data_IF_149470370057
#
_entry.id   IF_149470370057
#
_cell.length_a   1.000
_cell.length_b   1.000
_cell.length_c   1.000
_cell.angle_alpha   90.00
_cell.angle_beta   90.00
_cell.angle_gamma   90.00
#
_symmetry.space_group_name_H-M   'P 1'
#
loop_
_entity.id
_entity.type
_entity.pdbx_description
1 polymer ?
#
# COMPACT_ATOMS: atom_id res chain seq x y z
N UNK A 1 15.07 6.60 25.55
CA UNK A 1 14.26 6.19 24.25
C UNK A 1 13.65 5.09 24.83
N UNK A 2 12.15 4.98 25.42
CA UNK A 2 11.09 3.83 25.71
C UNK A 2 10.93 3.39 24.06
N UNK A 3 11.86 1.95 24.04
CA UNK A 3 11.61 1.34 23.11
C UNK A 3 9.73 0.55 23.12
N UNK A 4 8.85 1.40 22.61
CA UNK A 4 7.86 0.06 22.16
C UNK A 4 7.83 -1.11 21.24
N UNK A 5 7.58 -2.30 22.00
CA UNK A 5 7.37 -3.49 21.78
C UNK A 5 6.25 -3.25 20.53
N UNK A 6 6.57 -3.03 19.26
CA UNK A 6 5.61 -3.18 18.07
C UNK A 6 4.73 -4.50 17.84
N UNK A 7 5.53 -5.59 17.96
CA UNK A 7 4.79 -7.16 17.59
C UNK A 7 5.64 -8.14 17.65
N UNK A 8 4.89 -8.82 18.58
CA UNK A 8 5.82 -10.73 19.01
C UNK A 8 4.83 -11.40 18.49
N UNK A 9 5.60 -12.23 17.27
CA UNK A 9 5.37 -13.64 16.83
C UNK A 9 6.30 -14.57 17.49
N UNK A 10 5.20 -15.76 18.21
CA UNK A 10 5.62 -17.05 18.50
C UNK A 10 5.39 -17.80 17.67
N UNK A 11 6.71 -18.95 17.41
CA UNK A 11 6.42 -19.69 16.46
C UNK A 11 7.20 -21.34 17.12
N UNK A 12 6.63 -22.13 17.37
CA UNK A 12 6.86 -23.61 17.78
C UNK A 12 6.65 -24.63 16.99
N UNK A 13 7.41 -25.77 16.56
CA UNK A 13 7.63 -27.02 16.04
C UNK A 13 8.00 -27.95 17.02
N UNK A 14 7.17 -28.98 16.59
CA UNK A 14 7.43 -30.65 17.52
C UNK A 14 8.69 -30.70 17.72
N UNK A 15 9.74 -30.30 16.30
CA UNK A 15 11.39 -30.57 16.26
C UNK A 15 12.03 -29.71 16.66
N UNK A 16 11.49 -28.40 16.71
CA UNK A 16 12.72 -27.19 16.86
C UNK A 16 12.37 -26.21 17.96
N UNK A 17 13.60 -25.69 18.13
CA UNK A 17 13.24 -24.49 19.51
C UNK A 17 12.06 -23.81 19.15
N UNK A 18 10.91 -23.75 20.22
CA UNK A 18 10.29 -22.20 20.11
C UNK A 18 11.10 -20.94 19.89
N UNK A 19 10.44 -19.92 18.79
CA UNK A 19 10.75 -18.73 19.17
C UNK A 19 9.98 -17.39 19.11
N UNK A 20 10.78 -16.69 19.73
CA UNK A 20 9.78 -15.20 19.18
C UNK A 20 10.09 -14.31 18.57
N UNK A 21 9.64 -14.17 17.75
CA UNK A 21 10.08 -12.37 16.76
C UNK A 21 9.74 -11.40 17.59
N UNK A 22 10.70 -10.88 17.91
CA UNK A 22 9.66 -9.17 18.90
C UNK A 22 10.25 -8.11 17.79
N UNK A 23 9.17 -7.48 16.79
CA UNK A 23 9.61 -5.96 16.43
C UNK A 23 9.47 -4.89 17.20
N UNK A 24 10.35 -3.80 17.09
CA UNK A 24 10.46 -2.96 18.44
C UNK A 24 10.37 -1.84 17.09
N UNK A 25 9.61 -0.47 17.54
CA UNK A 25 10.06 0.62 17.13
C UNK A 25 10.48 1.59 17.66
N UNK A 26 11.82 2.13 17.33
CA UNK A 26 12.69 3.52 17.76
C UNK A 26 12.20 4.78 17.40
N UNK A 27 10.79 4.87 16.94
CA UNK A 27 10.48 6.12 16.46
C UNK A 27 10.00 6.39 18.03
N UNK A 28 10.17 8.23 18.10
CA UNK A 28 9.18 9.02 19.15
C UNK A 28 7.41 8.77 18.67
N UNK A 29 6.96 8.66 19.35
CA UNK A 29 5.61 9.06 19.60
C UNK A 29 4.87 8.24 18.27
N UNK A 30 5.14 7.06 18.09
CA UNK A 30 4.69 6.51 16.65
C UNK A 30 2.97 6.39 16.43
N UNK A 31 2.05 6.91 17.33
CA UNK A 31 0.37 7.07 16.86
C UNK A 31 0.22 8.19 16.12
N UNK A 32 1.13 9.28 16.32
CA UNK A 32 1.33 10.84 15.56
C UNK A 32 2.23 10.31 14.20
N UNK A 33 3.46 10.07 14.42
CA UNK A 33 4.58 10.05 13.47
C UNK A 33 4.64 8.99 12.77
N UNK A 34 3.80 8.18 12.77
CA UNK A 34 3.64 6.36 11.66
C UNK A 34 2.42 6.65 11.57
N UNK A 35 1.89 7.08 10.07
CA UNK A 35 0.88 6.97 9.38
C UNK A 35 0.26 4.91 9.23
N UNK A 36 1.69 4.24 9.53
CA UNK A 36 1.11 2.89 9.50
C UNK A 36 0.83 2.48 10.65
N UNK A 37 0.85 3.10 11.35
CA UNK A 37 0.85 2.60 13.13
C UNK A 37 -0.49 2.95 13.71
N UNK A 38 -0.91 4.71 12.58
CA UNK A 38 -2.26 5.63 13.28
C UNK A 38 -2.96 4.92 12.45
N UNK A 39 -3.06 4.02 11.13
CA UNK A 39 -4.08 3.33 10.63
C UNK A 39 -4.57 1.73 11.34
N UNK A 40 -4.76 2.18 12.22
CA UNK A 40 -5.15 0.05 12.46
C UNK A 40 -3.76 -0.47 12.91
N UNK A 41 -2.39 0.24 14.04
CA UNK A 41 -2.01 -0.34 14.65
C UNK A 41 -0.80 -1.44 13.66
N UNK A 42 -0.40 -1.09 12.45
CA UNK A 42 -0.02 -1.75 11.61
C UNK A 42 1.92 -1.11 11.62
N UNK A 43 2.62 -1.99 11.44
CA UNK A 43 3.87 -1.91 10.81
C UNK A 43 4.41 -2.56 9.93
N UNK A 44 4.84 -1.98 9.25
CA UNK A 44 5.88 -2.13 7.82
C UNK A 44 6.13 -3.94 7.37
N UNK A 45 7.38 -3.91 8.71
CA UNK A 45 8.17 -4.80 9.50
C UNK A 45 7.59 -6.24 9.41
N UNK A 46 6.35 -5.99 9.74
CA UNK A 46 5.43 -7.31 10.33
C UNK A 46 4.62 -7.95 8.94
N UNK A 47 4.88 -9.36 8.64
CA UNK A 47 4.60 -10.23 7.73
C UNK A 47 5.16 -9.88 6.60
N UNK A 48 6.23 -9.09 6.06
CA UNK A 48 7.02 -8.85 5.16
C UNK A 48 8.52 -9.85 5.27
N UNK A 49 7.82 -11.24 4.79
CA UNK A 49 9.60 -11.91 4.71
C UNK A 49 10.55 -11.36 3.90
N UNK A 50 10.28 -10.55 2.62
CA UNK A 50 11.25 -9.72 2.20
C UNK A 50 11.16 -8.04 2.08
N UNK A 51 9.97 -7.63 2.78
CA UNK A 51 10.31 -6.07 2.97
C UNK A 51 11.34 -5.82 3.51
N UNK A 52 12.43 -4.61 2.99
CA UNK A 52 12.27 -3.05 3.47
C UNK A 52 12.39 -2.81 4.79
N UNK A 53 12.87 -3.36 5.78
CA UNK A 53 12.87 -3.08 7.21
C UNK A 53 12.66 -1.24 7.13
N UNK A 54 11.74 -1.43 8.60
CA UNK A 54 11.93 -0.22 8.51
C UNK A 54 12.97 0.93 9.31
N UNK A 55 13.18 2.01 8.94
CA UNK A 55 14.24 2.78 9.11
C UNK A 55 14.64 2.49 10.85
N UNK A 56 13.41 3.32 11.67
CA UNK A 56 12.81 3.22 12.74
C UNK A 56 12.57 1.76 13.46
N UNK A 57 12.50 0.73 12.60
CA UNK A 57 12.34 -0.72 12.91
C UNK A 57 13.55 -2.01 13.62
N UNK A 58 13.41 -2.26 14.84
CA UNK A 58 14.17 -3.14 14.74
C UNK A 58 13.92 -4.69 15.00
N UNK A 59 13.88 -5.62 14.78
CA UNK A 59 14.09 -7.39 14.43
C UNK A 59 14.71 -7.65 15.69
N UNK A 60 14.20 -8.65 16.47
CA UNK A 60 15.22 -9.43 17.61
C UNK A 60 14.48 -11.00 17.75
N UNK A 61 15.18 -11.95 17.64
CA UNK A 61 15.13 -13.02 17.54
C UNK A 61 15.09 -13.81 19.08
N UNK A 62 14.41 -14.36 19.94
CA UNK A 62 14.67 -14.90 20.74
C UNK A 62 14.55 -16.30 21.05
N UNK A 63 15.18 -17.11 20.73
CA UNK A 63 15.28 -18.59 20.70
C UNK A 63 15.06 -19.08 22.51
N UNK A 64 13.90 -20.00 22.43
CA UNK A 64 13.50 -20.62 23.62
C UNK A 64 13.68 -21.55 23.59
N UNK A 65 12.97 -22.87 24.31
CA UNK A 65 13.11 -24.20 24.17
C UNK A 65 12.45 -24.85 23.19
N UNK A 66 12.42 -26.47 23.38
CA UNK A 66 12.11 -27.62 22.94
C UNK A 66 10.58 -27.82 23.30
N UNK A 67 9.73 -28.49 22.78
CA UNK A 67 8.67 -28.87 23.28
C UNK A 67 8.68 -30.28 24.26
N UNK A 68 9.32 -30.91 23.66
CA UNK A 68 10.17 -31.87 24.88
C UNK A 68 10.70 -30.99 26.54
N UNK A 69 10.78 -29.95 26.40
CA UNK A 69 11.23 -29.52 27.78
C UNK A 69 9.63 -28.94 28.36
N UNK A 70 9.00 -30.02 28.47
CA UNK A 70 7.54 -29.43 28.85
C UNK A 70 7.41 -28.40 30.08
N UNK A 71 8.14 -28.54 31.31
CA UNK A 71 8.18 -27.72 32.50
C UNK A 71 8.33 -26.46 32.21
N UNK A 72 9.42 -25.89 30.94
CA UNK A 72 9.98 -24.36 31.02
C UNK A 72 8.97 -24.42 29.85
N UNK A 73 8.91 -24.85 28.76
CA UNK A 73 8.01 -24.35 26.96
C UNK A 73 6.99 -23.81 27.13
N UNK A 74 5.96 -24.54 28.13
CA UNK A 74 4.07 -24.14 28.69
C UNK A 74 4.19 -22.74 29.49
N UNK A 75 5.13 -22.37 30.20
CA UNK A 75 5.22 -21.19 30.98
C UNK A 75 5.55 -20.20 29.85
N UNK A 76 6.97 -20.07 29.17
CA UNK A 76 7.42 -19.53 28.23
C UNK A 76 6.31 -19.13 27.22
N UNK A 77 6.00 -19.97 26.30
CA UNK A 77 4.80 -19.94 25.01
C UNK A 77 3.79 -19.54 25.55
N UNK A 78 3.16 -19.52 27.28
CA UNK A 78 2.49 -18.67 27.67
C UNK A 78 2.42 -17.14 27.77
N UNK A 79 4.07 -16.68 28.23
CA UNK A 79 4.22 -15.39 28.25
C UNK A 79 4.59 -14.48 26.81
N UNK A 80 5.26 -15.38 26.02
CA UNK A 80 5.02 -14.72 24.88
C UNK A 80 3.37 -14.62 23.58
N UNK A 81 2.36 -15.59 24.24
CA UNK A 81 0.99 -15.40 23.80
C UNK A 81 0.88 -14.09 24.40
N UNK A 82 0.95 -13.98 25.54
CA UNK A 82 0.32 -12.81 26.38
C UNK A 82 1.10 -11.50 25.57
N UNK A 83 2.42 -11.06 25.82
CA UNK A 83 2.97 -10.51 24.94
C UNK A 83 2.75 -9.99 23.43
N UNK A 84 2.49 -11.05 22.99
CA UNK A 84 1.31 -11.06 21.44
C UNK A 84 0.25 -9.98 21.34
N UNK A 85 -0.45 -10.63 22.28
CA UNK A 85 -2.04 -10.15 22.96
C UNK A 85 -1.91 -8.74 22.88
N UNK A 86 -0.67 -8.26 23.79
CA UNK A 86 -0.97 -6.59 24.27
C UNK A 86 -0.31 -5.90 22.74
N UNK A 87 0.03 -6.53 22.06
CA UNK A 87 0.81 -5.62 20.95
C UNK A 87 -0.42 -5.40 19.76
N UNK A 88 -0.38 -3.79 19.56
CA UNK A 88 -1.49 -4.03 18.69
C UNK A 88 -1.11 -3.78 16.82
N UNK A 89 -1.30 -5.28 16.59
CA UNK A 89 -1.07 -5.25 15.08
C UNK A 89 -0.67 -6.70 14.33
N UNK A 90 -1.88 -7.25 14.30
CA UNK A 90 -1.21 -8.80 13.09
C UNK A 90 -2.24 -8.83 12.04
N UNK A 91 -3.35 -7.97 11.94
CA UNK A 91 -3.98 -7.88 10.72
C UNK A 91 -3.37 -7.41 9.54
N UNK A 92 -3.44 -7.69 8.53
CA UNK A 92 -3.01 -6.87 7.12
C UNK A 92 -4.08 -6.10 6.63
N UNK A 93 -3.73 -4.38 6.78
CA UNK A 93 -4.47 -4.09 5.89
C UNK A 93 -3.44 -2.95 5.03
N UNK A 94 -4.11 -2.90 3.66
CA UNK A 94 -3.17 -2.55 2.51
C UNK A 94 -2.38 -1.01 2.93
N UNK A 95 -1.36 -0.71 3.03
CA UNK A 95 -0.44 0.19 3.75
C UNK A 95 -0.62 1.70 1.89
N UNK A 96 -0.48 2.67 2.70
CA UNK A 96 -0.32 4.13 1.81
C UNK A 96 0.76 3.69 0.90
N UNK A 97 0.70 3.96 -0.06
CA UNK A 97 1.95 3.71 -0.96
C UNK A 97 2.69 4.87 -1.18
N UNK A 98 2.55 6.14 -0.75
CA UNK A 98 3.81 6.85 0.44
C UNK A 98 3.42 7.30 1.43
N UNK A 99 4.65 7.49 2.02
CA UNK A 99 3.97 7.87 3.14
C UNK A 99 5.27 8.32 3.86
N UNK A 100 5.16 9.84 5.11
CA UNK A 100 6.18 10.34 5.60
C UNK A 100 6.11 9.44 7.34
N UNK A 101 7.36 9.01 7.83
CA UNK A 101 7.59 8.39 9.18
C UNK A 101 8.35 8.89 9.51
N UNK A 102 8.36 9.93 10.65
CA UNK A 102 9.40 10.91 11.20
C UNK A 102 10.33 11.43 10.48
N UNK A 103 11.64 11.31 10.30
CA UNK A 103 12.24 12.28 9.22
C UNK A 103 12.59 11.69 7.65
N UNK A 104 11.76 10.21 7.53
CA UNK A 104 11.76 9.68 6.30
C UNK A 104 10.68 9.99 5.63
N UNK A 105 10.82 9.84 4.44
CA UNK A 105 9.87 9.30 3.55
C UNK A 105 10.03 7.80 2.79
N UNK A 106 8.64 7.01 2.51
CA UNK A 106 8.81 6.01 2.45
C UNK A 106 7.84 5.46 0.90
N UNK A 107 8.76 5.13 0.29
CA UNK A 107 8.09 5.19 -1.25
C UNK A 107 8.14 3.48 -2.00
N UNK A 108 8.02 2.76 -0.80
CA UNK A 108 7.90 0.98 -0.87
C UNK A 108 6.88 0.13 -1.49
N UNK A 109 6.19 0.74 -2.07
CA UNK A 109 5.22 0.35 -3.22
C UNK A 109 5.11 0.78 -4.33
N UNK A 110 6.70 1.58 -5.13
CA UNK A 110 6.89 1.28 -6.62
C UNK A 110 8.03 0.43 -6.32
N UNK A 111 7.98 -0.61 -7.38
CA UNK A 111 9.03 -1.82 -7.70
C UNK A 111 9.72 -0.59 -8.70
N UNK A 112 11.54 -1.16 -8.22
CA UNK A 112 12.62 -0.81 -9.31
C UNK A 112 12.77 1.25 -9.47
N UNK A 113 11.88 1.81 -7.77
CA UNK A 113 11.99 3.52 -7.91
C UNK A 113 13.56 3.79 -6.79
N UNK A 114 14.06 1.82 -6.17
CA UNK A 114 15.58 2.74 -5.46
C UNK A 114 16.82 1.56 -6.29
N UNK A 115 16.22 0.78 -7.59
CA UNK A 115 17.40 0.57 -8.22
C UNK A 115 18.66 1.20 -9.26
N UNK A 116 18.83 2.23 -8.35
CA UNK A 116 19.65 3.40 -9.44
C UNK A 116 20.92 2.85 -9.45
N UNK A 117 21.31 1.74 -8.61
CA UNK A 117 23.02 1.97 -8.52
C UNK A 117 23.43 -0.02 -9.03
N UNK A 118 22.55 -1.06 -8.91
CA UNK A 118 23.35 -2.29 -8.95
C UNK A 118 23.06 -3.03 -9.94
N UNK A 119 23.86 -3.73 -10.88
CA UNK A 119 23.63 -5.21 -11.46
C UNK A 119 25.22 -5.38 -11.43
N UNK A 120 25.66 -6.45 -11.08
CA UNK A 120 26.32 -7.53 -10.67
C UNK A 120 27.10 -7.94 -12.36
N UNK A 121 28.12 -8.08 -12.44
CA UNK A 121 28.79 -8.95 -13.44
C UNK A 121 29.68 -9.62 -12.69
N UNK A 122 29.57 -10.96 -12.48
CA UNK A 122 30.18 -11.72 -11.92
C UNK A 122 31.45 -11.92 -12.86
N UNK A 123 32.58 -11.43 -12.72
CA UNK A 123 33.74 -11.76 -13.60
C UNK A 123 34.69 -10.53 -13.85
N UNK A 124 34.16 -9.32 -13.84
CA UNK A 124 34.55 -8.17 -14.53
C UNK A 124 35.66 -7.41 -13.28
N UNK A 125 37.10 -8.07 -13.13
CA UNK A 125 38.34 -6.97 -12.38
C UNK A 125 37.89 -5.42 -12.24
N UNK A 126 38.08 -5.14 -10.87
CA UNK A 126 37.69 -3.44 -10.87
C UNK A 126 38.09 -2.33 -11.67
N UNK A 127 38.59 -2.45 -12.92
CA UNK A 127 38.88 -1.40 -13.85
C UNK A 127 39.11 -1.47 -15.17
N UNK A 128 38.67 -2.49 -16.09
CA UNK A 128 38.93 -2.17 -17.58
C UNK A 128 37.57 -2.38 -17.85
N UNK A 129 36.32 -1.94 -17.86
CA UNK A 129 35.41 -1.71 -18.51
C UNK A 129 34.54 -0.65 -17.94
N UNK A 130 33.98 0.70 -18.58
CA UNK A 130 32.98 1.40 -18.15
C UNK A 130 31.88 0.64 -18.17
N UNK A 131 30.72 0.81 -17.02
CA UNK A 131 29.28 -0.11 -17.62
C UNK A 131 28.79 0.41 -18.63
N UNK A 132 27.73 0.05 -19.23
CA UNK A 132 26.65 0.40 -20.27
C UNK A 132 26.34 1.96 -20.08
N UNK A 133 26.37 2.69 -21.07
CA UNK A 133 25.64 4.06 -20.79
C UNK A 133 24.61 3.93 -20.80
N UNK A 134 23.64 4.11 -19.61
CA UNK A 134 22.68 4.22 -19.16
C UNK A 134 21.69 3.60 -17.65
N UNK A 135 22.17 4.19 -16.58
CA UNK A 135 21.77 3.66 -15.62
C UNK A 135 21.63 4.76 -13.79
N UNK A 136 21.27 5.58 -14.04
CA UNK A 136 21.13 6.96 -13.30
C UNK A 136 20.22 7.25 -14.09
N UNK A 137 18.88 8.30 -13.22
CA UNK A 137 18.11 9.39 -13.96
C UNK A 137 19.00 10.55 -14.33
N UNK A 138 19.48 10.58 -15.52
CA UNK A 138 19.81 12.22 -15.98
C UNK A 138 18.78 13.17 -15.16
N UNK A 139 19.50 14.21 -14.87
CA UNK A 139 18.54 15.49 -14.58
C UNK A 139 18.71 15.84 -15.90
N UNK A 140 17.77 16.97 -15.92
CA UNK A 140 17.71 18.16 -16.98
C UNK A 140 18.35 18.60 -17.73
N UNK A 141 19.32 18.15 -17.69
CA UNK A 141 20.98 18.72 -17.78
C UNK A 141 22.07 17.59 -18.41
N UNK A 142 21.31 16.38 -18.15
CA UNK A 142 21.83 15.64 -18.70
C UNK A 142 22.72 14.99 -17.79
N UNK A 143 22.84 15.50 -16.22
CA UNK A 143 23.74 15.00 -15.15
C UNK A 143 24.01 13.71 -14.52
N UNK A 144 24.41 13.14 -14.12
CA UNK A 144 23.83 11.90 -12.82
C UNK A 144 23.64 12.41 -11.83
N UNK A 145 22.47 11.79 -11.53
CA UNK A 145 21.97 12.72 -9.83
C UNK A 145 21.73 11.57 -9.51
N UNK A 146 22.97 11.10 -7.91
CA UNK A 146 22.83 9.85 -7.10
C UNK A 146 21.41 10.42 -6.64
N UNK A 147 20.53 9.04 -6.65
CA UNK A 147 19.32 9.12 -5.66
C UNK A 147 19.06 9.08 -3.99
N UNK A 148 18.93 10.26 -3.34
CA UNK A 148 19.26 9.53 -2.19
C UNK A 148 18.57 8.74 -0.88
N UNK A 149 18.20 7.65 -1.26
CA UNK A 149 17.77 6.20 -0.90
C UNK A 149 18.70 5.92 0.33
N UNK A 150 18.15 5.39 1.31
CA UNK A 150 19.23 5.29 2.44
C UNK A 150 20.04 3.71 2.08
N UNK A 151 19.40 2.79 1.15
CA UNK A 151 20.35 1.83 0.55
C UNK A 151 19.59 1.57 -0.59
N UNK A 152 19.96 1.05 -1.86
CA UNK A 152 20.05 0.83 -3.24
C UNK A 152 19.36 -0.69 -3.45
N UNK A 153 18.65 -1.07 -4.43
CA UNK A 153 18.23 -2.25 -4.68
C UNK A 153 19.15 -2.70 -5.59
N UNK A 154 19.56 -3.99 -5.58
CA UNK A 154 20.49 -4.54 -6.41
C UNK A 154 19.37 -5.70 -7.28
N UNK A 155 20.00 -6.10 -8.44
CA UNK A 155 19.18 -7.62 -8.97
C UNK A 155 18.80 -8.65 -7.65
N UNK A 156 18.29 -9.15 -7.20
CA UNK A 156 17.82 -10.32 -6.38
C UNK A 156 17.58 -9.16 -4.50
N UNK A 157 18.31 -8.17 -4.62
CA UNK A 157 17.69 -7.56 -3.32
C UNK A 157 17.49 -6.72 -3.57
N UNK A 158 16.34 -6.45 -2.67
CA UNK A 158 14.98 -5.58 -2.14
C UNK A 158 16.04 -4.36 -1.64
N UNK A 159 15.95 -3.37 -2.34
CA UNK A 159 16.80 -1.62 -1.07
C UNK A 159 16.03 -1.62 -0.16
N UNK A 160 16.72 -0.53 -0.06
CA UNK A 160 15.48 0.42 1.10
C UNK A 160 15.05 1.50 0.61
N UNK A 161 13.57 1.49 0.08
CA UNK A 161 12.66 2.89 -0.40
C UNK A 161 12.33 3.80 0.90
N UNK A 162 13.27 3.98 1.14
CA UNK A 162 13.58 4.97 2.38
C UNK A 162 14.34 5.93 1.94
N UNK A 163 14.11 7.51 2.19
CA UNK A 163 14.60 8.72 1.89
C UNK A 163 14.39 9.60 2.68
N UNK A 164 15.80 10.52 3.01
CA UNK A 164 15.27 11.10 4.33
C UNK A 164 14.21 12.15 3.65
N UNK A 165 13.81 12.93 4.49
CA UNK A 165 12.32 13.85 3.89
C UNK A 165 12.91 15.44 3.39
N UNK A 166 13.88 15.70 3.66
CA UNK A 166 15.07 16.65 3.05
C UNK A 166 15.62 16.17 2.11
N UNK A 167 15.74 15.56 1.96
CA UNK A 167 16.75 15.07 0.49
C UNK A 167 15.20 14.96 -1.02
N UNK A 168 14.33 14.28 -0.18
CA UNK A 168 12.98 14.22 -1.39
C UNK A 168 12.55 15.93 -1.93
N UNK A 169 13.67 16.07 -2.83
CA UNK A 169 13.07 17.72 -3.64
C UNK A 169 12.57 16.85 -4.86
N UNK A 170 11.57 18.40 -5.69
CA UNK A 170 10.89 18.60 -6.87
C UNK A 170 11.78 17.55 -7.45
N UNK A 171 13.29 18.07 -8.05
CA UNK A 171 14.41 17.79 -8.53
C UNK A 171 14.60 16.00 -8.68
N UNK A 172 14.26 15.49 -7.78
CA UNK A 172 14.24 13.96 -7.16
C UNK A 172 13.45 13.09 -7.91
N UNK A 173 11.82 13.90 -7.15
CA UNK A 173 10.73 13.40 -7.83
C UNK A 173 11.08 13.38 -9.34
N UNK A 174 10.78 14.31 -9.99
CA UNK A 174 10.89 14.65 -12.02
C UNK A 174 12.00 13.16 -12.21
N UNK A 175 13.26 13.03 -11.56
CA UNK A 175 13.96 12.35 -11.65
C UNK A 175 13.30 11.19 -11.70
N UNK A 176 12.76 10.64 -11.00
CA UNK A 176 12.42 9.12 -10.34
C UNK A 176 11.06 8.99 -11.60
N UNK A 177 10.04 10.20 -11.93
CA UNK A 177 9.13 10.05 -12.50
C UNK A 177 9.59 9.91 -14.29
N UNK A 178 10.77 10.49 -14.83
CA UNK A 178 11.45 10.03 -15.49
C UNK A 178 12.36 9.07 -16.05
N UNK A 179 12.87 8.44 -14.50
CA UNK A 179 13.75 7.52 -14.72
C UNK A 179 13.05 6.30 -16.03
N UNK A 180 13.83 5.58 -16.79
CA UNK A 180 13.71 4.36 -17.01
C UNK A 180 14.47 3.20 -17.08
N UNK A 181 13.87 2.50 -15.97
CA UNK A 181 14.91 1.05 -15.62
C UNK A 181 14.89 -0.13 -16.74
N UNK A 182 15.73 -0.48 -16.68
CA UNK A 182 16.45 -1.26 -17.92
C UNK A 182 15.93 -3.27 -16.93
N UNK A 183 15.47 -4.18 -18.11
CA UNK A 183 15.58 -5.20 -17.30
C UNK A 183 16.58 -6.32 -17.79
N UNK A 184 17.15 -7.12 -16.68
CA UNK A 184 18.34 -7.80 -16.30
C UNK A 184 19.12 -8.57 -18.06
N UNK A 185 18.10 -8.83 -18.84
CA UNK A 185 18.59 -9.55 -20.24
C UNK A 185 18.35 -8.15 -20.97
N UNK A 186 18.02 -6.90 -21.10
CA UNK A 186 18.75 -5.70 -21.72
C UNK A 186 17.00 -5.46 -22.07
N UNK A 187 16.62 -4.44 -22.35
CA UNK A 187 15.01 -3.67 -22.84
C UNK A 187 14.56 -2.91 -21.89
N UNK A 188 13.53 -1.61 -21.77
CA UNK A 188 13.15 -1.54 -20.95
C UNK A 188 11.89 -1.58 -20.17
N UNK A 189 11.84 -1.90 -19.21
CA UNK A 189 10.92 -2.22 -18.16
C UNK A 189 9.66 -0.98 -18.26
N UNK A 190 9.03 -1.31 -19.58
CA UNK A 190 7.86 -0.39 -19.32
C UNK A 190 6.81 -0.21 -18.95
N UNK A 191 6.21 -1.32 -17.96
CA UNK A 191 5.63 -1.56 -17.08
C UNK A 191 5.72 -0.14 -15.87
N UNK A 192 7.58 -0.05 -15.44
CA UNK A 192 7.25 0.82 -14.45
C UNK A 192 6.52 2.38 -15.06
N UNK A 193 7.00 3.02 -16.55
CA UNK A 193 7.01 4.12 -16.97
C UNK A 193 5.08 4.03 -17.24
N UNK A 194 4.36 2.88 -17.77
CA UNK A 194 3.06 2.77 -17.75
C UNK A 194 2.29 2.99 -16.58
N UNK A 195 2.60 1.80 -15.58
CA UNK A 195 1.89 1.54 -14.21
C UNK A 195 2.35 2.44 -13.07
N UNK A 196 3.33 2.90 -12.92
CA UNK A 196 4.22 2.81 -11.51
C UNK A 196 3.86 4.49 -11.82
N UNK A 197 4.74 4.83 -12.68
CA UNK A 197 4.68 6.42 -12.57
C UNK A 197 3.57 7.21 -12.27
N UNK A 198 2.50 7.38 -13.46
CA UNK A 198 0.94 7.61 -13.12
C UNK A 198 0.65 7.52 -11.77
N UNK A 199 0.88 6.55 -11.04
CA UNK A 199 0.45 6.11 -9.55
C UNK A 199 1.16 7.04 -8.72
N UNK A 200 2.60 6.93 -8.80
CA UNK A 200 3.71 7.62 -8.06
C UNK A 200 3.08 9.28 -8.16
N UNK A 201 3.24 9.73 -9.43
CA UNK A 201 2.66 11.19 -9.31
C UNK A 201 0.73 11.61 -8.73
N UNK A 202 0.00 10.92 -8.88
CA UNK A 202 -0.70 10.65 -8.18
C UNK A 202 -0.45 11.06 -6.26
N UNK A 203 -0.04 9.83 -6.50
CA UNK A 203 0.09 9.84 -4.92
C UNK A 203 0.65 10.68 -4.20
N UNK A 204 1.62 11.37 -5.08
CA UNK A 204 2.06 12.74 -4.81
C UNK A 204 1.58 14.12 -4.87
N UNK A 205 0.33 14.32 -5.65
CA UNK A 205 -0.31 15.19 -5.93
C UNK A 205 -1.08 15.29 -4.50
N UNK A 206 -1.56 13.98 -4.19
CA UNK A 206 -2.81 13.58 -3.02
C UNK A 206 -2.06 13.78 -1.58
N UNK A 207 -1.00 13.50 -1.67
CA UNK A 207 0.04 13.02 -0.30
C UNK A 207 0.74 14.41 0.26
N UNK A 208 1.39 14.76 -1.12
CA UNK A 208 2.34 15.89 -0.87
C UNK A 208 2.42 16.89 -1.58
N UNK A 209 1.03 17.66 -1.92
CA UNK A 209 0.54 18.95 -3.04
C UNK A 209 1.56 19.76 -3.26
N UNK A 210 2.16 20.01 -2.06
CA UNK A 210 3.27 21.10 -2.20
C UNK A 210 4.91 20.76 -3.24
N UNK A 211 4.89 20.11 -3.01
CA UNK A 211 6.25 18.95 -3.67
C UNK A 211 5.55 19.14 -5.27
N UNK A 212 4.06 18.72 -5.44
CA UNK A 212 3.44 18.57 -6.23
C UNK A 212 3.51 19.93 -7.40
N UNK A 213 2.77 20.92 -6.75
CA UNK A 213 2.93 22.51 -7.37
C UNK A 213 4.61 22.78 -8.11
N UNK A 214 5.59 22.57 -7.36
CA UNK A 214 6.86 22.66 -7.56
C UNK A 214 7.46 22.26 -8.50
N UNK A 215 6.74 20.36 -8.64
CA UNK A 215 7.52 19.64 -10.01
C UNK A 215 6.68 20.36 -11.24
N UNK A 216 5.39 20.63 -11.10
CA UNK A 216 4.97 21.31 -12.11
C UNK A 216 5.30 22.64 -12.75
N UNK A 217 6.18 23.10 -12.00
CA UNK A 217 6.86 24.48 -12.15
C UNK A 217 8.38 23.87 -12.81
N UNK A 218 8.74 22.88 -12.89
CA UNK A 218 10.01 22.36 -13.47
C UNK A 218 9.76 21.28 -14.83
N UNK A 219 8.61 20.56 -14.45
CA UNK A 219 8.30 19.49 -15.73
C UNK A 219 6.76 19.59 -15.86
N UNK A 220 6.38 20.59 -16.53
CA UNK A 220 5.02 20.44 -16.46
C UNK A 220 4.08 19.30 -17.33
N UNK A 221 5.01 18.48 -17.79
CA UNK A 221 4.37 17.98 -18.86
C UNK A 221 4.40 16.65 -18.05
N UNK A 222 4.57 16.64 -16.64
CA UNK A 222 4.33 15.42 -16.40
C UNK A 222 2.67 15.59 -15.75
N UNK A 223 1.56 16.30 -15.80
CA UNK A 223 0.51 16.60 -15.39
C UNK A 223 0.07 15.44 -16.60
N UNK A 224 -0.25 15.20 -17.87
CA UNK A 224 -0.64 14.64 -18.41
C UNK A 224 -0.57 13.27 -18.73
N UNK A 225 0.47 13.01 -17.62
CA UNK A 225 0.89 11.40 -17.30
C UNK A 225 -0.11 11.14 -15.89
N UNK A 226 -0.57 11.57 -15.32
CA UNK A 226 -1.46 11.56 -14.23
C UNK A 226 -2.11 9.99 -14.57
N UNK A 227 -2.62 9.02 -14.05
CA UNK A 227 -4.04 8.33 -14.43
C UNK A 227 -5.56 9.10 -15.32
N UNK A 228 -6.02 8.92 -16.08
CA UNK A 228 -6.73 9.08 -16.77
C UNK A 228 -8.64 9.35 -15.36
N UNK A 229 -9.56 9.41 -15.82
CA UNK A 229 -10.80 9.27 -15.01
C UNK A 229 -11.04 7.91 -15.35
N UNK A 230 -10.86 7.43 -16.79
CA UNK A 230 -11.02 6.08 -17.32
C UNK A 230 -10.08 4.98 -16.52
N UNK A 231 -9.29 4.99 -15.81
CA UNK A 231 -8.29 4.65 -15.40
C UNK A 231 -9.04 3.77 -13.92
N UNK A 232 -9.33 5.41 -13.11
CA UNK A 232 -9.76 5.29 -11.96
C UNK A 232 -11.49 4.14 -12.02
N UNK A 233 -12.23 4.70 -12.71
CA UNK A 233 -13.32 4.02 -13.03
C UNK A 233 -13.36 2.68 -13.18
N UNK A 234 -12.47 1.87 -13.16
CA UNK A 234 -11.94 0.01 -13.32
C UNK A 234 -11.71 -0.47 -11.61
N UNK A 235 -11.79 0.58 -11.11
CA UNK A 235 -11.20 0.34 -9.63
C UNK A 235 -12.34 0.60 -8.70
N UNK A 236 -12.44 -0.78 -7.37
CA UNK A 236 -13.42 -0.54 -6.38
C UNK A 236 -12.45 0.08 -5.27
N UNK A 237 -13.70 1.07 -4.86
CA UNK A 237 -13.35 2.08 -3.58
C UNK A 237 -14.25 1.73 -2.35
N UNK A 238 -13.44 2.50 -1.20
CA UNK A 238 -14.44 2.00 -0.24
C UNK A 238 -15.44 2.63 0.23
N UNK A 239 -16.21 2.75 0.77
CA UNK A 239 -17.43 3.11 1.15
C UNK A 239 -17.78 4.44 1.77
N UNK A 240 -16.78 4.43 2.60
CA UNK A 240 -16.45 5.76 3.82
C UNK A 240 -16.14 7.23 3.17
N UNK A 241 -15.80 7.10 2.00
CA UNK A 241 -15.63 8.03 1.10
C UNK A 241 -16.42 8.12 -0.04
N UNK A 242 -17.65 8.11 0.04
CA UNK A 242 -18.60 7.91 -0.92
C UNK A 242 -20.02 8.90 -0.55
N UNK A 243 -19.70 10.06 -1.42
CA UNK A 243 -20.94 10.73 -1.00
C UNK A 243 -22.31 10.48 -0.95
N UNK A 244 -23.68 11.01 0.02
CA UNK A 244 -24.78 10.67 -0.71
C UNK A 244 -25.31 10.85 -1.33
N UNK A 245 -26.44 10.18 -2.39
CA UNK A 245 -26.83 10.00 -3.35
C UNK A 245 -26.51 9.31 -4.21
N UNK A 246 -24.71 8.48 -4.22
CA UNK A 246 -24.25 8.04 -5.49
C UNK A 246 -24.77 7.08 -5.79
N UNK A 247 -24.89 6.62 -6.98
CA UNK A 247 -25.19 5.40 -7.94
C UNK A 247 -23.46 4.63 -7.94
N UNK A 248 -23.83 3.23 -6.98
CA UNK A 248 -22.69 2.27 -6.82
C UNK A 248 -23.42 1.03 -6.92
N UNK A 249 -22.57 -0.38 -7.71
CA UNK A 249 -22.92 -1.42 -8.26
C UNK A 249 -21.64 -2.01 -6.92
N UNK A 250 -22.14 -3.27 -6.50
CA UNK A 250 -22.31 -3.97 -5.33
C UNK A 250 -21.31 -5.30 -6.16
N UNK A 251 -19.95 -5.00 -5.77
CA UNK A 251 -18.79 -6.15 -6.40
C UNK A 251 -19.60 -7.33 -5.73
N UNK A 252 -19.39 -8.29 -7.03
CA UNK A 252 -19.53 -10.07 -6.67
C UNK A 252 -18.87 -10.74 -5.59
N UNK A 253 -18.99 -10.59 -4.31
CA UNK A 253 -18.45 -11.08 -3.67
C UNK A 253 -19.35 -12.52 -3.37
N UNK A 254 -18.40 -13.70 -2.86
CA UNK A 254 -19.24 -15.21 -2.76
C UNK A 254 -20.34 -15.12 -1.99
N UNK A 255 -20.27 -14.43 -0.92
CA UNK A 255 -21.03 -14.38 0.15
C UNK A 255 -21.99 -13.60 0.05
N UNK A 256 -23.50 -13.85 -0.46
CA UNK A 256 -24.68 -13.01 -0.39
C UNK A 256 -25.49 -11.99 -1.25
N UNK A 257 -25.00 -12.11 -2.18
CA UNK A 257 -25.76 -10.72 -3.63
C UNK A 257 -24.99 -11.37 -4.93
N UNK A 258 -26.04 -11.91 -5.12
CA UNK A 258 -25.91 -12.58 -6.99
C UNK A 258 -26.01 -11.25 -8.24
N UNK A 259 -25.08 -10.59 -8.44
CA UNK A 259 -24.70 -10.10 -9.67
C UNK A 259 -24.43 -8.59 -9.54
N UNK A 260 -24.55 -7.51 -10.40
CA UNK A 260 -24.14 -6.11 -10.24
C UNK A 260 -25.35 -5.49 -9.99
N UNK A 261 -25.78 -5.55 -8.94
CA UNK A 261 -26.91 -4.50 -8.88
C UNK A 261 -26.60 -3.20 -8.82
N UNK A 262 -27.27 -1.76 -9.34
CA UNK A 262 -27.21 -0.73 -9.04
C UNK A 262 -28.25 0.02 -7.86
N UNK A 263 -27.15 0.66 -6.96
CA UNK A 263 -27.50 0.66 -5.44
C UNK A 263 -27.39 2.01 -5.62
N UNK A 264 -28.39 2.72 -4.47
CA UNK A 264 -28.05 4.37 -4.51
C UNK A 264 -27.61 4.18 -2.78
N UNK A 265 -26.24 5.12 -2.79
CA UNK A 265 -25.43 5.10 -1.27
C UNK A 265 -26.36 6.39 -0.64
N UNK A 266 -27.11 6.42 0.46
CA UNK A 266 -27.85 7.52 0.93
C UNK A 266 -26.70 8.99 1.90
N UNK A 267 -25.53 7.66 2.45
CA UNK A 267 -24.84 8.26 3.47
C UNK A 267 -24.31 7.44 4.47
N UNK A 268 -25.37 6.63 4.33
CA UNK A 268 -25.32 5.56 5.96
C UNK A 268 -25.65 3.95 5.49
N UNK A 269 -26.51 3.88 4.18
CA UNK A 269 -27.32 2.66 3.97
C UNK A 269 -27.24 2.49 2.17
N UNK A 270 -26.79 1.41 1.92
CA UNK A 270 -26.58 0.72 0.21
C UNK A 270 -28.24 0.70 0.49
N UNK A 271 -29.07 1.33 -0.66
CA UNK A 271 -30.50 1.38 -0.56
C UNK A 271 -30.63 0.64 -2.39
N UNK A 272 -31.71 -0.26 -2.65
CA UNK A 272 -31.72 -1.08 -3.70
C UNK A 272 -32.76 -1.90 -3.97
N UNK A 273 -33.85 -1.88 -5.15
CA UNK A 273 -35.07 -2.24 -5.50
C UNK A 273 -34.71 -3.55 -6.12
N UNK A 274 -35.59 -4.56 -5.11
CA UNK A 274 -35.56 -5.91 -5.62
C UNK A 274 -37.18 -6.24 -5.44
N UNK A 275 -37.92 -7.26 -6.65
CA UNK A 275 -38.84 -7.43 -6.75
C UNK A 275 -39.32 -9.14 -5.75
N UNK A 276 -40.22 -9.40 -5.54
CA UNK A 276 -40.53 -10.62 -4.61
C UNK A 276 -39.93 -11.89 -5.37
N UNK A 277 -39.40 -12.21 -6.76
CA UNK A 277 -39.15 -13.25 -7.23
C UNK A 277 -37.95 -13.04 -8.08
N UNK A 278 -36.77 -12.08 -7.37
CA UNK A 278 -35.97 -11.97 -7.41
C UNK A 278 -34.76 -12.78 -6.48
N UNK A 279 -33.86 -13.30 -7.21
CA UNK A 279 -32.91 -14.59 -6.43
C UNK A 279 -32.35 -13.84 -5.56
N UNK A 280 -32.71 -12.25 -4.85
CA UNK A 280 -32.16 -11.41 -4.19
C UNK A 280 -33.06 -11.09 -2.63
N UNK A 281 -34.20 -11.43 -3.25
CA UNK A 281 -35.20 -11.20 -2.06
C UNK A 281 -35.28 -12.04 -1.14
N UNK A 282 -35.36 -11.44 0.18
CA UNK A 282 -35.71 -12.43 1.16
C UNK A 282 -36.78 -13.63 1.46
N UNK A 283 -36.68 -14.97 1.15
CA UNK A 283 -36.94 -15.93 1.42
C UNK A 283 -38.61 -15.93 2.22
N UNK A 284 -39.17 -15.13 2.83
CA UNK A 284 -39.97 -14.34 3.33
C UNK A 284 -40.88 -13.29 2.88
N UNK A 285 -40.53 -12.90 1.33
CA UNK A 285 -40.86 -11.57 0.59
C UNK A 285 -41.91 -12.85 -0.99
N UNK A 286 -41.29 -13.96 -0.63
CA UNK A 286 -41.68 -14.83 -1.90
C UNK A 286 -43.14 -14.99 -2.18
N UNK A 287 -43.86 -14.55 -0.83
CA UNK A 287 -45.44 -14.47 -1.07
C UNK A 287 -46.18 -13.64 -1.67
N UNK A 288 -45.11 -12.44 -1.63
CA UNK A 288 -45.86 -10.98 -1.80
C UNK A 288 -46.30 -10.96 -3.67
N UNK A 289 -47.34 -10.30 -4.16
CA UNK A 289 -47.19 -10.14 -5.49
C UNK A 289 -46.48 -9.48 -6.53
N UNK A 290 -45.71 -10.11 -7.88
CA UNK A 290 -44.74 -9.63 -8.61
C UNK A 290 -44.40 -8.13 -8.71
N UNK A 291 -45.65 -7.52 -8.94
CA UNK A 291 -45.74 -6.05 -9.30
C UNK A 291 -45.12 -5.18 -8.16
N UNK A 292 -44.99 -5.53 -6.76
CA UNK A 292 -44.37 -4.68 -6.08
C UNK A 292 -42.91 -4.81 -6.02
N UNK A 293 -42.66 -3.74 -5.85
CA UNK A 293 -40.79 -3.11 -5.67
C UNK A 293 -40.51 -2.98 -4.16
N UNK A 294 -39.60 -3.83 -3.76
CA UNK A 294 -39.31 -3.54 -2.12
C UNK A 294 -37.49 -2.83 -2.40
N UNK A 295 -37.97 -2.14 -1.53
CA UNK A 295 -36.47 -0.88 -1.36
C UNK A 295 -35.96 -1.82 -0.01
N UNK A 296 -34.64 -2.55 -0.20
CA UNK A 296 -33.69 -2.72 0.50
C UNK A 296 -32.89 -1.83 1.03
N UNK A 297 -32.86 -1.69 2.47
CA UNK A 297 -31.82 -0.65 3.01
C UNK A 297 -30.71 -1.52 3.79
N UNK A 298 -29.22 -1.77 3.01
CA UNK A 298 -28.01 -2.18 3.81
C UNK A 298 -27.19 -1.48 4.24
N UNK A 299 -26.93 -1.84 5.47
CA UNK A 299 -25.82 -0.82 6.40
C UNK A 299 -24.34 -1.91 6.26
N UNK A 300 -23.96 -1.07 5.26
CA UNK A 300 -22.18 -1.69 4.77
C UNK A 300 -21.16 -1.65 6.07
N UNK A 301 -20.57 -2.47 6.33
CA UNK A 301 -19.20 -2.04 7.71
C UNK A 301 -18.70 -1.30 7.17
N UNK A 302 -17.67 -1.09 7.91
CA UNK A 302 -16.66 0.56 7.52
C UNK A 302 -15.53 0.03 6.81
N UNK A 303 -15.02 -1.49 6.20
CA UNK A 303 -14.51 -1.55 4.89
C UNK A 303 -14.69 -2.23 3.67
N UNK A 304 -16.52 -1.93 3.89
CA UNK A 304 -17.11 -2.59 2.53
C UNK A 304 -16.55 -1.72 1.19
N UNK A 305 -15.98 -2.58 0.58
CA UNK A 305 -15.82 -2.27 -0.97
C UNK A 305 -17.00 -2.33 -2.45
N UNK A 306 -16.86 -0.72 -2.68
CA UNK A 306 -18.47 -1.28 -4.13
C UNK A 306 -17.50 -0.71 -5.00
N UNK A 307 -18.29 -0.36 -6.16
CA UNK A 307 -17.94 0.28 -7.54
C UNK A 307 -18.64 1.11 -7.76
N UNK A 308 -17.93 2.06 -8.32
CA UNK A 308 -19.08 3.86 -9.19
C UNK A 308 -19.53 2.94 -9.98
N UNK A 309 -20.48 3.06 -10.20
CA UNK A 309 -21.42 2.38 -11.39
C UNK A 309 -22.03 3.64 -12.41
N UNK A 310 -20.96 3.99 -13.51
CA UNK A 310 -22.06 4.83 -14.40
C UNK A 310 -22.11 6.66 -14.25
N UNK A 311 -20.95 6.86 -13.44
CA UNK A 311 -21.30 8.34 -13.44
C UNK A 311 -19.63 9.05 -13.68
N UNK A 312 -19.63 9.18 -15.16
CA UNK A 312 -18.04 10.03 -15.09
C UNK A 312 -18.14 11.52 -14.39
N UNK A 313 -19.19 12.46 -14.09
CA UNK A 313 -19.56 13.76 -13.78
C UNK A 313 -19.00 13.62 -12.51
N UNK A 314 -19.38 12.56 -11.83
CA UNK A 314 -19.40 12.43 -10.00
C UNK A 314 -17.97 12.09 -9.78
N UNK A 315 -17.91 10.98 -10.66
CA UNK A 315 -16.07 10.54 -9.97
C UNK A 315 -14.81 11.49 -10.86
N UNK A 316 -15.17 12.41 -12.05
CA UNK A 316 -14.42 13.70 -11.97
C UNK A 316 -14.36 14.47 -10.55
N UNK A 317 -15.44 15.19 -10.14
CA UNK A 317 -15.96 15.66 -8.95
C UNK A 317 -15.02 14.78 -8.13
N UNK A 318 -15.49 13.85 -7.64
CA UNK A 318 -14.69 13.01 -6.37
C UNK A 318 -12.95 12.83 -6.47
N UNK A 319 -12.67 12.52 -7.92
CA UNK A 319 -11.14 13.27 -8.36
C UNK A 319 -10.68 14.49 -7.48
N UNK A 320 -11.80 15.26 -7.95
CA UNK A 320 -11.24 16.87 -8.22
C UNK A 320 -10.99 17.47 -6.59
N UNK A 321 -11.83 17.04 -5.65
CA UNK A 321 -12.56 16.97 -4.40
C UNK A 321 -11.22 15.77 -3.40
N UNK A 322 -10.37 15.08 -4.39
CA UNK A 322 -9.38 13.95 -3.19
C UNK A 322 -10.18 12.92 -2.67
N UNK A 323 -11.64 12.23 -3.26
CA UNK A 323 -12.21 11.90 -2.17
C UNK A 323 -11.91 10.08 -2.49
N UNK A 324 -11.75 10.06 -3.69
CA UNK A 324 -11.14 8.76 -4.13
C UNK A 324 -9.53 8.51 -4.24
N UNK A 325 -9.60 7.43 -3.78
CA UNK A 325 -8.19 6.93 -3.38
C UNK A 325 -7.62 5.61 -3.85
N UNK A 326 -6.91 5.25 -4.83
CA UNK A 326 -6.14 4.87 -5.64
C UNK A 326 -5.36 3.40 -5.02
#
# INVERSE_FOLDING_TARGET
>A
MTTKLAIGIAKGSNRDRSHMTSYCCELEDPETNCPFYSNGHQCIEYGSFLSYGCVYGRRSRTTGHTKRAYKSYGPQMKRWKELQAECPGTRRVRHPHIAIVGDYIWLGAYPHIDMCEVMWSPGSSFYDNPPPKTRYPNDYTGRRIPMPFLAYGGAFRLGKPWMKTQDFTPKVAVCLARFRPQAMMGGEITDYQKKHVPRFLFHLRTYMPEIWARILELAPELEERLPSVDDILLKTVSIKHIPANTVVGIPNDRQHIPGNIKSVWDGRYLEYDVTPKSALAPTNLWSLPEDIVITIKFAPPPDYQVRVVDDKDLLTKLWEEGVIQV
#
